data_IF_539955784656
#
_entry.id   IF_539955784656
#
_cell.length_a   1.000
_cell.length_b   1.000
_cell.length_c   1.000
_cell.angle_alpha   90.00
_cell.angle_beta   90.00
_cell.angle_gamma   90.00
#
_symmetry.space_group_name_H-M   'P 1'
#
loop_
_entity.id
_entity.type
_entity.pdbx_description
1 polymer ?
#
# COMPACT_ATOMS: atom_id res chain seq x y z
N UNK A 1 -110.41 -3.94 36.39
CA UNK A 1 -109.17 -4.56 35.70
C UNK A 1 -107.60 -4.26 36.24
N UNK A 2 -107.09 -4.90 36.89
CA UNK A 2 -105.89 -5.46 37.61
C UNK A 2 -104.65 -5.31 36.30
N UNK A 3 -103.62 -4.71 36.51
CA UNK A 3 -102.57 -4.93 35.17
C UNK A 3 -102.03 -5.93 35.48
N UNK A 4 -101.51 -6.99 34.75
CA UNK A 4 -100.89 -7.86 34.56
C UNK A 4 -99.49 -7.71 34.67
N UNK A 5 -98.68 -7.95 36.00
CA UNK A 5 -97.39 -7.50 35.93
C UNK A 5 -96.45 -9.08 35.20
N UNK A 6 -96.38 -8.42 33.99
CA UNK A 6 -95.74 -8.90 32.58
C UNK A 6 -93.94 -9.40 33.48
N UNK A 7 -94.20 -10.59 34.30
CA UNK A 7 -92.76 -11.25 34.88
C UNK A 7 -91.86 -11.88 33.35
N UNK A 8 -90.99 -11.48 33.20
CA UNK A 8 -89.91 -12.62 32.36
C UNK A 8 -88.93 -13.43 33.20
N UNK A 9 -88.47 -14.71 33.16
CA UNK A 9 -87.72 -15.26 33.44
C UNK A 9 -86.82 -15.72 32.36
N UNK A 10 -85.31 -15.83 32.95
CA UNK A 10 -84.10 -16.20 31.73
C UNK A 10 -83.61 -17.16 33.14
N UNK A 11 -83.49 -18.24 32.54
CA UNK A 11 -82.66 -19.65 32.98
C UNK A 11 -81.24 -19.36 32.51
N UNK A 12 -80.58 -19.52 33.30
CA UNK A 12 -78.75 -19.38 33.52
C UNK A 12 -78.21 -20.59 33.53
N UNK A 13 -77.28 -21.51 33.25
CA UNK A 13 -76.34 -22.10 34.01
C UNK A 13 -75.23 -21.74 35.31
N UNK A 14 -75.55 -22.38 35.96
CA UNK A 14 -74.70 -21.93 37.14
C UNK A 14 -73.54 -21.20 36.93
N UNK A 15 -73.36 -19.59 37.39
CA UNK A 15 -72.27 -19.43 37.29
C UNK A 15 -71.55 -18.70 38.21
N UNK A 16 -70.00 -18.42 38.39
CA UNK A 16 -69.37 -17.99 38.76
C UNK A 16 -69.79 -16.37 39.61
N UNK A 17 -69.55 -15.81 40.75
CA UNK A 17 -70.01 -14.73 41.36
C UNK A 17 -69.22 -13.53 41.01
N UNK A 18 -67.82 -14.24 40.46
CA UNK A 18 -67.19 -12.32 40.05
C UNK A 18 -67.35 -12.33 38.47
N UNK A 19 -68.32 -13.27 37.58
CA UNK A 19 -68.88 -13.17 35.92
C UNK A 19 -70.28 -12.29 36.45
N UNK A 20 -71.28 -12.34 37.78
CA UNK A 20 -72.09 -11.85 37.45
C UNK A 20 -72.16 -10.37 38.35
N UNK A 21 -71.13 -9.97 39.11
CA UNK A 21 -70.68 -8.87 39.94
C UNK A 21 -70.55 -8.11 38.12
N UNK A 22 -69.46 -8.21 37.80
CA UNK A 22 -69.09 -8.02 36.45
C UNK A 22 -70.01 -7.73 34.94
N UNK A 23 -70.97 -8.60 35.25
CA UNK A 23 -72.06 -8.58 34.25
C UNK A 23 -72.63 -7.31 34.59
N UNK A 24 -73.19 -7.43 35.88
CA UNK A 24 -74.25 -6.11 36.58
C UNK A 24 -73.22 -4.83 36.76
N UNK A 25 -72.10 -5.22 36.78
CA UNK A 25 -71.04 -4.05 36.42
C UNK A 25 -71.13 -3.04 35.33
N UNK A 26 -70.80 -3.88 34.59
CA UNK A 26 -70.48 -3.28 32.38
C UNK A 26 -72.54 -3.30 32.37
N UNK A 27 -73.44 -3.37 33.03
CA UNK A 27 -74.81 -3.45 32.42
C UNK A 27 -75.56 -1.88 33.50
N UNK A 28 -74.40 -1.85 35.00
CA UNK A 28 -74.59 -0.26 35.53
C UNK A 28 -73.60 0.52 34.37
N UNK A 29 -72.10 0.56 33.95
CA UNK A 29 -71.81 1.31 33.12
C UNK A 29 -72.63 1.68 31.99
N UNK A 30 -73.25 0.68 30.89
CA UNK A 30 -73.76 0.81 29.62
C UNK A 30 -75.34 1.72 29.81
N UNK A 31 -75.87 1.45 31.66
CA UNK A 31 -77.13 1.64 31.58
C UNK A 31 -77.20 3.17 32.58
N UNK A 32 -76.11 3.24 33.17
CA UNK A 32 -75.70 4.32 33.87
C UNK A 32 -76.58 4.34 35.20
N UNK A 33 -76.44 3.16 35.74
CA UNK A 33 -77.02 2.78 37.01
C UNK A 33 -75.94 2.35 38.21
N UNK A 34 -75.99 3.56 39.28
CA UNK A 34 -75.19 3.55 40.26
C UNK A 34 -75.03 2.51 40.97
N UNK A 35 -76.09 1.65 41.37
CA UNK A 35 -76.46 1.19 42.81
C UNK A 35 -76.70 -0.51 42.53
N UNK A 36 -76.54 -1.28 43.25
CA UNK A 36 -77.13 -2.49 43.03
C UNK A 36 -77.32 -2.95 44.45
N UNK A 37 -77.93 -4.11 44.75
CA UNK A 37 -78.57 -4.65 46.51
C UNK A 37 -78.05 -6.24 46.00
N UNK A 38 -76.71 -6.39 47.26
CA UNK A 38 -76.74 -7.76 46.98
C UNK A 38 -76.75 -8.61 48.54
N UNK A 39 -77.43 -9.80 48.34
CA UNK A 39 -77.57 -10.86 49.30
C UNK A 39 -76.32 -11.90 49.09
N UNK A 40 -75.87 -12.37 49.88
CA UNK A 40 -74.89 -13.44 50.33
C UNK A 40 -75.31 -14.39 50.85
N UNK A 41 -75.10 -15.69 51.01
CA UNK A 41 -75.16 -16.89 51.26
C UNK A 41 -75.26 -17.01 53.32
N UNK A 42 -75.67 -17.70 53.84
CA UNK A 42 -75.83 -17.27 55.52
C UNK A 42 -76.18 -16.22 55.98
N UNK A 43 -76.99 -15.53 55.26
CA UNK A 43 -77.66 -14.54 56.62
C UNK A 43 -76.74 -12.80 56.40
N UNK A 44 -75.67 -12.62 55.67
CA UNK A 44 -74.90 -11.74 55.42
C UNK A 44 -75.34 -11.41 54.43
N UNK A 45 -76.37 -10.01 54.42
CA UNK A 45 -77.30 -8.81 53.75
C UNK A 45 -75.71 -7.61 53.58
N UNK A 46 -75.06 -7.60 52.50
CA UNK A 46 -74.46 -6.35 51.71
C UNK A 46 -74.57 -5.25 51.97
N UNK A 47 -75.94 -5.27 51.63
CA UNK A 47 -76.90 -4.28 51.58
C UNK A 47 -76.70 -3.36 49.58
N UNK A 48 -76.74 -2.19 49.77
CA UNK A 48 -76.19 -1.73 48.64
C UNK A 48 -74.76 -1.06 48.50
N UNK A 49 -74.37 -1.76 47.17
CA UNK A 49 -72.97 -1.86 46.56
C UNK A 49 -73.34 -0.41 45.13
N UNK A 50 -72.18 -0.21 45.31
CA UNK A 50 -71.75 1.04 44.24
C UNK A 50 -71.50 0.15 43.07
N UNK A 51 -72.01 0.17 41.60
CA UNK A 51 -71.60 -0.77 40.32
C UNK A 51 -70.38 0.29 39.59
N UNK A 52 -70.07 1.41 39.80
CA UNK A 52 -69.43 2.43 39.47
C UNK A 52 -67.44 2.52 40.02
N UNK A 53 -67.68 2.18 41.07
CA UNK A 53 -66.44 1.93 41.65
C UNK A 53 -65.64 0.90 41.56
N UNK A 54 -64.46 1.03 42.53
CA UNK A 54 -63.94 -0.38 42.43
C UNK A 54 -64.54 -0.71 43.62
N UNK A 55 -64.45 -2.11 44.02
CA UNK A 55 -65.28 -2.72 44.75
C UNK A 55 -64.11 -2.75 46.38
N UNK A 56 -65.04 -1.93 46.88
CA UNK A 56 -64.79 -1.70 48.70
C UNK A 56 -65.33 -2.60 49.87
N UNK A 57 -64.16 -3.01 50.95
CA UNK A 57 -64.98 -3.71 52.06
C UNK A 57 -65.47 -5.37 51.56
N UNK A 58 -66.43 -5.99 52.43
CA UNK A 58 -67.18 -7.04 52.13
C UNK A 58 -67.48 -7.82 50.69
N UNK A 59 -67.78 -6.56 50.00
CA UNK A 59 -68.22 -6.82 48.04
C UNK A 59 -66.68 -7.26 47.89
N UNK A 60 -65.56 -6.90 48.11
CA UNK A 60 -64.30 -7.01 47.44
C UNK A 60 -64.44 -8.91 48.22
N UNK A 61 -64.01 -8.53 49.66
CA UNK A 61 -64.02 -10.09 49.84
C UNK A 61 -64.90 -11.18 49.51
N UNK A 62 -66.40 -11.13 49.45
CA UNK A 62 -67.02 -11.71 48.36
C UNK A 62 -66.19 -12.35 46.90
N UNK A 63 -65.82 -11.02 45.89
CA UNK A 63 -65.80 -11.21 44.83
C UNK A 63 -63.99 -12.19 44.74
N UNK A 64 -63.45 -11.85 45.82
CA UNK A 64 -62.32 -12.35 46.14
C UNK A 64 -62.29 -13.97 46.37
N UNK A 65 -63.09 -14.22 47.06
CA UNK A 65 -63.80 -15.60 47.34
C UNK A 65 -63.82 -16.36 46.14
N UNK A 66 -64.86 -16.15 45.13
CA UNK A 66 -65.16 -16.56 44.04
C UNK A 66 -66.19 -18.02 44.12
N UNK A 67 -66.86 -18.22 45.49
CA UNK A 67 -67.11 -19.35 45.74
C UNK A 67 -68.61 -19.33 45.99
N UNK A 68 -69.08 -18.79 44.65
CA UNK A 68 -70.43 -18.79 44.45
C UNK A 68 -71.57 -18.63 45.85
N UNK A 69 -70.79 -17.68 46.35
CA UNK A 69 -71.90 -17.09 47.78
C UNK A 69 -72.60 -16.00 47.53
N UNK A 70 -72.89 -15.66 46.26
CA UNK A 70 -74.36 -14.49 46.04
C UNK A 70 -75.46 -15.17 45.94
N UNK A 71 -76.52 -15.21 46.94
CA UNK A 71 -77.69 -15.76 46.84
C UNK A 71 -78.70 -14.81 46.37
N UNK A 72 -78.70 -13.37 45.89
CA UNK A 72 -79.52 -12.97 45.17
C UNK A 72 -78.42 -11.34 44.79
N UNK A 73 -79.18 -11.04 43.62
CA UNK A 73 -78.68 -9.40 43.23
C UNK A 73 -79.30 -8.96 42.61
N UNK A 74 -79.76 -7.17 42.88
CA UNK A 74 -80.54 -7.08 42.16
C UNK A 74 -80.06 -5.46 41.95
N UNK A 75 -80.65 -4.65 40.65
CA UNK A 75 -80.57 -3.51 40.08
C UNK A 75 -81.59 -3.03 39.48
N UNK A 76 -82.35 -1.64 39.30
CA UNK A 76 -83.41 -1.44 38.74
C UNK A 76 -82.80 -0.07 37.93
N UNK A 77 -83.30 -0.27 36.88
CA UNK A 77 -83.11 0.59 35.24
C UNK A 77 -84.00 1.48 34.58
N UNK A 78 -84.19 2.49 34.89
CA UNK A 78 -85.79 3.13 34.15
C UNK A 78 -86.63 2.52 34.71
N UNK A 79 -87.33 1.78 35.19
CA UNK A 79 -88.45 1.23 35.41
C UNK A 79 -88.69 -0.52 35.01
N UNK A 80 -87.41 -1.08 35.29
CA UNK A 80 -87.27 -2.30 34.81
C UNK A 80 -86.50 -3.11 36.20
N UNK A 81 -86.80 -3.76 36.99
CA UNK A 81 -86.06 -4.70 37.51
C UNK A 81 -85.56 -5.62 37.36
N UNK A 82 -84.33 -5.95 37.40
CA UNK A 82 -83.26 -6.93 37.37
C UNK A 82 -83.00 -7.49 38.60
N UNK A 83 -83.79 -8.47 38.64
CA UNK A 83 -82.80 -9.36 40.19
C UNK A 83 -82.00 -11.17 39.64
N UNK A 84 -81.37 -11.46 39.93
CA UNK A 84 -80.60 -12.76 39.66
C UNK A 84 -81.03 -13.17 41.28
N UNK A 85 -81.35 -14.64 41.48
CA UNK A 85 -81.38 -15.07 41.79
C UNK A 85 -80.87 -16.79 41.74
N UNK A 86 -80.06 -17.35 42.86
CA UNK A 86 -79.12 -18.44 42.48
C UNK A 86 -80.21 -19.41 43.08
N UNK A 87 -80.31 -20.82 42.13
CA UNK A 87 -80.79 -21.75 42.49
C UNK A 87 -82.85 -21.34 41.84
N UNK A 88 -83.00 -19.96 41.73
CA UNK A 88 -84.38 -19.54 41.45
C UNK A 88 -85.05 -18.82 42.37
N UNK A 89 -86.14 -18.14 42.23
CA UNK A 89 -86.97 -17.72 42.98
C UNK A 89 -87.93 -18.69 43.69
N UNK A 90 -87.27 -19.73 44.05
CA UNK A 90 -88.23 -20.69 44.48
C UNK A 90 -88.07 -21.18 46.46
N UNK A 91 -89.03 -21.52 47.12
CA UNK A 91 -88.84 -21.97 48.50
C UNK A 91 -87.44 -22.83 48.43
N UNK A 92 -86.80 -22.44 49.49
CA UNK A 92 -85.25 -23.35 50.17
C UNK A 92 -85.57 -24.48 49.47
N UNK A 93 -86.39 -25.12 49.64
CA UNK A 93 -86.50 -27.22 49.61
C UNK A 93 -86.79 -27.29 47.80
N UNK A 94 -86.72 -26.09 46.83
CA UNK A 94 -87.06 -26.04 45.28
C UNK A 94 -86.53 -25.61 44.34
N UNK A 95 -85.29 -25.01 45.05
CA UNK A 95 -83.94 -24.32 44.49
C UNK A 95 -83.22 -25.30 43.74
N UNK A 96 -82.93 -24.78 42.21
CA UNK A 96 -82.48 -26.23 41.62
C UNK A 96 -80.97 -25.71 41.92
N UNK A 97 -80.37 -27.15 41.99
CA UNK A 97 -78.78 -27.12 41.92
C UNK A 97 -77.88 -26.89 41.01
N UNK A 98 -78.45 -26.74 39.45
CA UNK A 98 -78.15 -26.50 37.97
C UNK A 98 -78.19 -25.63 37.47
N UNK A 99 -79.43 -24.74 37.82
CA UNK A 99 -79.41 -23.28 36.87
C UNK A 99 -79.56 -22.52 38.25
N UNK A 100 -79.47 -20.93 37.74
CA UNK A 100 -79.41 -19.84 37.97
C UNK A 100 -81.02 -18.99 37.34
N UNK A 101 -81.71 -18.12 37.87
CA UNK A 101 -82.37 -17.19 37.46
C UNK A 101 -82.02 -16.08 37.19
N UNK A 102 -82.90 -15.21 36.29
CA UNK A 102 -82.39 -13.63 36.23
C UNK A 102 -84.37 -13.85 35.85
N UNK A 103 -84.63 -12.51 36.45
CA UNK A 103 -85.88 -12.14 36.50
C UNK A 103 -85.81 -10.69 36.32
N UNK A 104 -87.11 -10.58 35.13
CA UNK A 104 -87.05 -9.30 34.69
C UNK A 104 -88.32 -8.75 34.87
N UNK A 105 -88.59 -7.97 36.05
CA UNK A 105 -89.71 -7.52 36.64
C UNK A 105 -90.32 -5.99 35.68
N UNK A 106 -90.54 -5.82 34.86
CA UNK A 106 -91.03 -4.21 34.51
C UNK A 106 -92.02 -3.59 35.07
N UNK A 107 -92.08 -2.44 35.80
CA UNK A 107 -93.02 -1.22 36.32
C UNK A 107 -93.55 -0.81 35.74
N UNK A 108 -94.75 -0.27 35.19
CA UNK A 108 -95.19 0.64 34.33
C UNK A 108 -95.18 2.48 34.75
N UNK A 109 -94.21 2.53 35.72
CA UNK A 109 -93.63 3.82 36.30
C UNK A 109 -92.14 3.78 35.52
N UNK A 110 -92.07 4.66 34.34
CA UNK A 110 -90.84 5.18 33.44
C UNK A 110 -90.72 3.71 32.55
N UNK A 111 -91.48 3.84 31.64
CA UNK A 111 -91.49 2.71 30.27
C UNK A 111 -90.12 3.12 29.31
N UNK A 112 -88.86 2.19 29.91
CA UNK A 112 -88.12 2.38 28.79
C UNK A 112 -88.26 2.31 27.43
N UNK A 113 -87.83 2.36 26.40
CA UNK A 113 -87.85 2.55 25.15
C UNK A 113 -87.75 1.38 24.71
N UNK A 114 -88.53 0.44 23.70
CA UNK A 114 -88.66 -1.14 23.15
C UNK A 114 -87.14 -1.73 22.90
N UNK A 115 -86.58 -0.95 22.22
CA UNK A 115 -85.10 -0.83 21.90
C UNK A 115 -84.11 -0.92 23.33
N UNK A 116 -84.40 -0.32 24.08
CA UNK A 116 -83.40 -0.23 25.41
C UNK A 116 -84.25 -1.60 25.77
N UNK A 117 -85.21 -1.98 26.04
CA UNK A 117 -85.17 -3.37 26.25
C UNK A 117 -85.49 -4.45 25.73
N UNK A 118 -85.08 -4.69 24.63
CA UNK A 118 -84.34 -5.38 23.76
C UNK A 118 -82.46 -5.55 23.82
N UNK A 119 -82.43 -4.40 24.01
CA UNK A 119 -80.55 -4.24 24.10
C UNK A 119 -80.04 -4.41 25.45
N UNK A 120 -81.34 -4.27 26.40
CA UNK A 120 -80.91 -5.46 28.28
C UNK A 120 -80.87 -6.08 27.87
N UNK A 121 -81.97 -7.08 26.96
CA UNK A 121 -82.47 -8.40 26.98
C UNK A 121 -80.99 -9.34 26.08
N UNK A 122 -80.57 -8.37 25.28
CA UNK A 122 -79.91 -9.22 24.14
C UNK A 122 -78.10 -8.87 25.35
N UNK A 123 -78.06 -8.29 25.76
CA UNK A 123 -76.99 -7.47 26.87
C UNK A 123 -76.83 -8.96 27.68
N UNK A 124 -77.68 -9.11 28.10
CA UNK A 124 -77.74 -10.10 29.71
C UNK A 124 -77.71 -11.62 28.43
N UNK A 125 -78.18 -11.68 27.97
CA UNK A 125 -78.08 -12.95 27.02
C UNK A 125 -76.71 -12.95 26.22
N UNK A 126 -75.92 -11.98 25.64
CA UNK A 126 -74.49 -12.63 25.59
C UNK A 126 -73.65 -12.54 26.55
N UNK A 127 -73.88 -12.14 27.91
CA UNK A 127 -72.67 -12.44 28.93
C UNK A 127 -72.87 -13.48 29.61
N UNK A 128 -74.46 -14.18 29.94
CA UNK A 128 -75.33 -14.57 31.08
C UNK A 128 -75.25 -16.31 30.39
N UNK A 129 -75.08 -16.04 28.60
CA UNK A 129 -75.75 -17.40 28.56
C UNK A 129 -76.56 -18.32 28.49
N UNK A 130 -77.66 -17.87 28.70
CA UNK A 130 -79.18 -18.38 28.91
C UNK A 130 -79.08 -19.66 27.86
N UNK A 131 -79.94 -20.37 28.71
CA UNK A 131 -80.37 -22.34 28.18
C UNK A 131 -82.19 -21.94 28.28
N UNK A 132 -82.47 -22.56 27.19
CA UNK A 132 -84.21 -22.73 26.99
C UNK A 132 -84.49 -24.73 27.50
N UNK A 133 -84.88 -24.27 28.75
CA UNK A 133 -85.21 -26.36 29.53
C UNK A 133 -85.69 -27.01 28.92
N UNK A 134 -86.68 -26.24 27.98
CA UNK A 134 -87.93 -26.79 27.19
C UNK A 134 -87.70 -26.89 25.95
N UNK A 135 -86.48 -26.49 25.12
CA UNK A 135 -85.65 -27.07 24.11
C UNK A 135 -85.47 -28.58 23.50
N UNK A 136 -85.18 -29.56 24.92
CA UNK A 136 -85.14 -30.76 24.76
C UNK A 136 -86.46 -31.58 25.26
N UNK A 137 -87.00 -31.54 23.92
CA UNK A 137 -88.56 -32.82 24.16
C UNK A 137 -87.95 -34.20 24.07
N UNK A 138 -87.96 -34.84 25.76
CA UNK A 138 -87.84 -36.28 25.71
C UNK A 138 -88.62 -36.57 26.92
N UNK A 139 -89.46 -37.56 26.12
CA UNK A 139 -90.42 -38.27 26.67
C UNK A 139 -89.71 -39.35 27.67
N UNK A 140 -89.88 -39.46 28.51
CA UNK A 140 -89.41 -40.33 29.64
C UNK A 140 -87.79 -39.75 30.00
N UNK A 141 -86.89 -38.91 30.18
CA UNK A 141 -86.26 -38.22 30.78
C UNK A 141 -86.76 -37.36 32.17
N UNK A 142 -85.79 -37.06 33.23
CA UNK A 142 -85.94 -36.62 34.52
C UNK A 142 -86.01 -34.97 34.17
N UNK A 143 -86.86 -34.33 34.75
CA UNK A 143 -86.79 -32.94 34.25
C UNK A 143 -84.94 -31.79 34.54
N UNK A 144 -84.43 -32.29 35.14
CA UNK A 144 -82.82 -32.35 35.62
C UNK A 144 -81.89 -32.76 34.53
N UNK A 145 -82.50 -34.00 34.21
CA UNK A 145 -81.84 -34.41 32.77
C UNK A 145 -81.96 -33.66 31.55
N UNK A 146 -83.13 -33.22 31.29
CA UNK A 146 -83.79 -32.13 29.72
C UNK A 146 -82.62 -30.97 30.54
N UNK A 147 -82.64 -30.62 31.62
CA UNK A 147 -81.91 -29.50 31.70
C UNK A 147 -80.53 -29.23 31.63
N UNK A 148 -79.76 -30.03 32.08
CA UNK A 148 -78.40 -30.68 31.84
C UNK A 148 -77.94 -30.96 29.92
N UNK A 149 -79.09 -31.33 29.81
CA UNK A 149 -79.05 -31.67 28.00
C UNK A 149 -78.88 -30.07 27.69
N UNK A 150 -79.92 -29.64 27.64
CA UNK A 150 -80.01 -28.23 26.93
C UNK A 150 -79.10 -27.19 27.27
N UNK A 151 -78.43 -27.44 28.26
CA UNK A 151 -77.23 -26.30 28.93
C UNK A 151 -76.01 -27.39 27.63
N UNK A 152 -75.42 -28.47 27.98
CA UNK A 152 -74.88 -28.93 26.89
C UNK A 152 -75.05 -28.75 25.32
N UNK A 153 -76.04 -29.32 24.95
CA UNK A 153 -76.54 -28.42 23.67
C UNK A 153 -76.09 -27.25 23.42
N UNK A 154 -76.53 -26.01 24.54
CA UNK A 154 -76.30 -24.40 23.93
C UNK A 154 -74.72 -24.65 24.27
N UNK A 155 -73.77 -25.35 24.85
CA UNK A 155 -72.54 -24.90 24.71
C UNK A 155 -71.78 -25.50 23.79
N UNK A 156 -72.11 -26.55 23.00
CA UNK A 156 -72.50 -26.74 21.65
C UNK A 156 -72.23 -25.84 20.26
N UNK A 157 -73.81 -25.69 20.72
CA UNK A 157 -74.00 -24.35 19.36
C UNK A 157 -73.25 -23.26 19.56
N UNK A 158 -72.28 -22.76 20.76
CA UNK A 158 -71.35 -21.82 20.87
C UNK A 158 -70.31 -22.10 20.61
N UNK A 159 -70.06 -23.10 21.05
CA UNK A 159 -68.52 -23.98 19.92
C UNK A 159 -68.82 -24.37 18.45
N UNK A 160 -69.76 -24.03 18.41
CA UNK A 160 -69.69 -24.30 16.31
C UNK A 160 -69.66 -22.80 16.24
N UNK A 161 -70.20 -21.72 16.74
CA UNK A 161 -70.25 -20.34 16.10
C UNK A 161 -69.05 -20.03 16.54
N UNK A 162 -68.39 -20.29 17.30
CA UNK A 162 -66.57 -20.02 17.42
C UNK A 162 -65.84 -19.79 16.57
N UNK A 163 -66.07 -21.54 16.18
CA UNK A 163 -65.41 -22.27 15.36
C UNK A 163 -65.77 -21.67 13.84
N UNK A 164 -66.92 -21.84 13.31
CA UNK A 164 -67.32 -20.36 12.29
C UNK A 164 -66.83 -19.02 12.20
N UNK A 165 -66.46 -18.57 13.29
CA UNK A 165 -65.92 -17.12 13.44
C UNK A 165 -64.19 -16.87 13.51
N UNK A 166 -63.81 -18.19 13.86
CA UNK A 166 -62.21 -18.57 13.77
C UNK A 166 -61.90 -18.88 12.45
N UNK A 167 -62.71 -19.94 11.75
CA UNK A 167 -62.29 -20.02 10.35
C UNK A 167 -62.65 -18.77 9.55
N UNK A 168 -63.82 -18.39 9.54
CA UNK A 168 -63.77 -16.85 9.08
C UNK A 168 -62.84 -15.71 9.07
N UNK A 169 -62.41 -15.61 9.93
CA UNK A 169 -61.42 -14.59 10.19
C UNK A 169 -59.91 -14.94 10.23
N UNK A 170 -60.05 -16.60 10.02
CA UNK A 170 -58.45 -16.92 9.15
C UNK A 170 -58.50 -17.04 7.80
N UNK A 171 -59.36 -17.15 7.32
CA UNK A 171 -59.66 -17.35 5.94
C UNK A 171 -59.39 -15.73 5.62
N UNK A 172 -60.61 -14.45 6.05
CA UNK A 172 -59.91 -13.14 5.44
C UNK A 172 -58.24 -12.41 6.53
N UNK A 173 -58.08 -13.07 7.07
CA UNK A 173 -56.65 -12.81 7.24
C UNK A 173 -55.85 -13.89 6.11
N UNK A 174 -55.87 -14.60 5.57
CA UNK A 174 -54.91 -15.42 4.68
C UNK A 174 -55.37 -14.74 3.47
N UNK A 175 -56.67 -14.36 2.81
CA UNK A 175 -57.13 -13.37 1.62
C UNK A 175 -56.08 -12.11 1.98
N UNK A 176 -56.51 -11.12 2.97
CA UNK A 176 -55.39 -10.29 3.07
C UNK A 176 -53.67 -10.36 3.00
N UNK A 177 -53.10 -11.19 3.72
CA UNK A 177 -52.09 -11.68 3.19
C UNK A 177 -51.35 -11.91 1.68
N UNK A 178 -52.49 -12.79 1.56
CA UNK A 178 -52.06 -13.25 -0.09
C UNK A 178 -51.87 -12.02 -0.96
N UNK A 179 -53.24 -10.98 -0.91
CA UNK A 179 -53.14 -10.01 -1.94
C UNK A 179 -52.05 -8.76 -1.48
N UNK A 180 -51.35 -9.14 -0.30
CA UNK A 180 -50.00 -8.29 0.06
C UNK A 180 -48.72 -8.43 -0.47
N UNK A 181 -48.67 -10.04 -1.03
CA UNK A 181 -47.37 -10.83 -1.22
C UNK A 181 -47.65 -10.55 -2.31
N UNK A 182 -48.46 -10.94 -3.34
CA UNK A 182 -48.85 -10.50 -5.09
C UNK A 182 -48.31 -9.13 -4.74
N UNK A 183 -48.71 -8.23 -4.25
CA UNK A 183 -48.79 -6.44 -4.67
C UNK A 183 -47.20 -6.56 -4.16
N UNK A 184 -46.37 -6.75 -3.16
CA UNK A 184 -44.76 -6.94 -2.95
C UNK A 184 -44.41 -7.91 -3.93
N UNK A 185 -44.64 -8.71 -4.63
CA UNK A 185 -43.61 -9.60 -5.79
C UNK A 185 -44.02 -9.02 -7.13
N UNK A 186 -45.22 -8.30 -7.28
CA UNK A 186 -45.06 -7.29 -8.17
C UNK A 186 -44.63 -5.95 -8.15
N UNK A 187 -44.14 -5.47 -7.06
CA UNK A 187 -43.60 -4.26 -7.16
C UNK A 187 -42.02 -4.57 -7.60
N UNK A 188 -41.26 -5.82 -6.51
CA UNK A 188 -39.80 -6.26 -6.61
C UNK A 188 -39.26 -6.65 -8.44
N UNK A 189 -40.55 -7.45 -8.57
CA UNK A 189 -40.44 -8.04 -10.27
C UNK A 189 -40.74 -6.24 -11.25
N UNK A 190 -40.94 -5.40 -10.45
CA UNK A 190 -40.84 -3.96 -11.74
C UNK A 190 -39.82 -3.50 -11.46
N UNK A 191 -39.19 -3.52 -10.14
CA UNK A 191 -38.03 -3.12 -9.62
C UNK A 191 -36.98 -3.58 -10.29
N UNK A 192 -36.89 -4.63 -10.41
CA UNK A 192 -35.68 -5.74 -11.14
C UNK A 192 -35.70 -5.76 -12.52
N UNK A 193 -36.83 -5.49 -13.34
CA UNK A 193 -36.85 -5.23 -14.57
C UNK A 193 -36.57 -3.81 -15.08
N UNK A 194 -36.88 -2.99 -14.11
CA UNK A 194 -36.09 -1.40 -14.39
C UNK A 194 -34.70 -1.60 -13.85
N UNK A 195 -33.85 -2.18 -13.14
CA UNK A 195 -33.02 -2.22 -12.58
C UNK A 195 -31.90 -3.02 -13.75
N UNK A 196 -32.15 -4.17 -14.27
CA UNK A 196 -32.06 -4.52 -15.64
C UNK A 196 -31.98 -3.84 -16.61
N UNK A 197 -33.05 -3.30 -16.98
CA UNK A 197 -33.04 -2.30 -17.94
C UNK A 197 -31.80 -1.45 -17.87
N UNK A 198 -31.76 -0.77 -16.80
CA UNK A 198 -30.81 0.05 -16.71
C UNK A 198 -29.23 -0.09 -17.06
N UNK A 199 -28.93 -1.27 -16.11
CA UNK A 199 -27.72 -1.98 -16.67
C UNK A 199 -27.20 -1.76 -18.16
N UNK A 200 -28.57 -2.98 -18.30
CA UNK A 200 -28.25 -3.29 -19.53
C UNK A 200 -27.79 -1.68 -20.77
N UNK A 201 -28.18 -0.50 -20.87
CA UNK A 201 -28.36 0.56 -21.38
C UNK A 201 -26.80 0.90 -20.55
N UNK A 202 -26.28 1.15 -19.06
CA UNK A 202 -25.43 1.45 -19.07
C UNK A 202 -23.96 0.70 -19.46
N UNK A 203 -24.23 -0.59 -19.21
CA UNK A 203 -23.17 -1.79 -20.21
C UNK A 203 -23.26 -1.87 -21.68
N UNK A 204 -23.84 -1.23 -22.38
CA UNK A 204 -24.10 -0.65 -23.82
C UNK A 204 -23.03 0.61 -24.05
N UNK A 205 -23.56 1.33 -22.91
CA UNK A 205 -22.36 2.57 -23.21
C UNK A 205 -21.22 2.31 -23.09
N UNK A 206 -21.26 1.84 -22.07
CA UNK A 206 -19.43 1.45 -21.33
C UNK A 206 -19.06 0.71 -22.43
N UNK A 207 -19.10 -0.72 -23.19
CA UNK A 207 -19.18 -0.91 -24.26
C UNK A 207 -18.78 -0.09 -25.46
N UNK A 208 -19.81 0.57 -25.84
CA UNK A 208 -19.31 1.68 -26.68
C UNK A 208 -18.43 2.70 -26.29
N UNK A 209 -18.05 3.34 -25.37
CA UNK A 209 -17.41 3.89 -24.89
C UNK A 209 -15.85 3.14 -24.67
N UNK A 210 -15.90 1.99 -24.57
CA UNK A 210 -14.43 1.21 -24.50
C UNK A 210 -14.06 0.64 -26.38
N UNK A 211 -14.77 0.26 -27.04
CA UNK A 211 -14.75 -0.07 -28.08
C UNK A 211 -14.62 1.60 -29.03
N UNK A 212 -14.56 2.76 -28.87
CA UNK A 212 -14.14 3.91 -29.22
C UNK A 212 -13.21 4.32 -28.47
N UNK A 213 -12.75 3.72 -27.29
CA UNK A 213 -11.03 4.40 -26.52
C UNK A 213 -10.66 3.54 -27.69
N UNK A 214 -10.38 2.17 -28.17
CA UNK A 214 -9.97 0.82 -28.93
C UNK A 214 -9.69 1.61 -30.09
N UNK A 215 -11.17 1.91 -31.02
CA UNK A 215 -10.45 2.47 -32.23
C UNK A 215 -9.53 3.84 -32.33
N UNK A 216 -10.03 4.70 -31.44
CA UNK A 216 -9.38 5.83 -31.40
C UNK A 216 -7.59 5.38 -30.40
N UNK A 217 -7.51 4.43 -29.81
CA UNK A 217 -6.24 3.72 -29.57
C UNK A 217 -5.68 3.34 -31.02
N UNK A 218 -6.37 2.28 -31.60
CA UNK A 218 -5.65 1.64 -32.87
C UNK A 218 -5.17 2.36 -34.00
N UNK A 219 -6.36 3.55 -33.98
CA UNK A 219 -5.79 5.06 -34.89
C UNK A 219 -4.36 5.51 -34.53
N UNK A 220 -4.62 5.72 -33.04
CA UNK A 220 -2.84 6.04 -32.44
C UNK A 220 -1.83 5.22 -32.80
N UNK A 221 -2.26 4.01 -32.63
CA UNK A 221 -0.98 3.03 -32.69
C UNK A 221 -0.41 2.65 -34.15
N UNK A 222 -1.10 2.93 -34.97
CA UNK A 222 -0.94 2.70 -36.52
C UNK A 222 -0.44 4.08 -36.66
N UNK A 223 -0.97 4.92 -36.53
CA UNK A 223 -0.14 6.33 -36.48
C UNK A 223 1.52 6.59 -35.67
N UNK A 224 1.18 5.82 -34.64
CA UNK A 224 2.91 5.35 -33.94
C UNK A 224 3.84 4.45 -34.68
N UNK A 225 3.20 3.86 -35.06
CA UNK A 225 3.98 1.80 -35.62
C UNK A 225 4.43 3.03 -37.08
N UNK A 226 3.84 3.58 -37.87
CA UNK A 226 4.36 4.11 -39.26
C UNK A 226 5.58 5.19 -39.01
N UNK A 227 5.17 5.95 -37.63
CA UNK A 227 6.21 6.88 -36.98
C UNK A 227 7.45 6.24 -36.48
N UNK A 228 6.85 5.37 -35.70
CA UNK A 228 8.03 4.69 -34.75
C UNK A 228 9.39 4.00 -35.55
N UNK A 229 8.73 3.46 -36.72
CA UNK A 229 9.88 2.65 -37.63
C UNK A 229 11.01 3.74 -37.89
N UNK A 230 10.28 4.84 -38.42
CA UNK A 230 11.35 6.04 -39.25
C UNK A 230 11.31 6.55 -38.26
N UNK A 231 11.13 7.26 -36.95
CA UNK A 231 11.57 7.95 -35.83
C UNK A 231 12.60 7.40 -34.97
N UNK A 232 12.44 6.23 -34.43
CA UNK A 232 13.39 5.68 -33.58
C UNK A 232 14.62 5.43 -34.59
N UNK A 233 14.67 4.60 -35.48
CA UNK A 233 15.78 4.45 -36.38
C UNK A 233 16.24 5.91 -36.46
N UNK A 234 15.79 7.07 -36.79
CA UNK A 234 16.39 8.38 -37.24
C UNK A 234 17.04 8.93 -35.61
N UNK A 235 16.28 8.57 -34.49
CA UNK A 235 16.47 8.87 -33.02
C UNK A 235 17.69 7.61 -32.62
N UNK A 236 18.02 6.53 -33.44
CA UNK A 236 18.74 5.95 -32.56
C UNK A 236 20.04 6.44 -33.51
N UNK A 237 20.08 6.87 -34.77
CA UNK A 237 21.10 7.57 -36.03
C UNK A 237 21.72 8.51 -34.82
N UNK A 238 20.35 9.67 -34.87
CA UNK A 238 20.83 10.97 -34.36
C UNK A 238 21.56 11.02 -33.16
N UNK A 239 21.21 9.85 -32.03
CA UNK A 239 21.93 9.77 -30.73
C UNK A 239 23.62 9.22 -30.81
N UNK A 240 23.52 8.54 -31.90
CA UNK A 240 24.84 8.22 -32.31
C UNK A 240 25.65 9.05 -32.96
N UNK A 241 25.54 10.00 -33.72
CA UNK A 241 26.10 10.63 -34.09
C UNK A 241 25.93 11.93 -33.35
N UNK A 242 25.20 11.87 -32.34
CA UNK A 242 25.68 12.89 -31.29
C UNK A 242 26.40 12.28 -30.30
N UNK A 243 26.35 11.20 -29.94
CA UNK A 243 27.45 10.46 -29.29
C UNK A 243 28.80 10.81 -29.81
N UNK A 244 28.95 10.11 -31.27
CA UNK A 244 29.81 10.50 -32.11
C UNK A 244 30.68 11.83 -32.07
N UNK A 245 30.17 13.23 -32.28
CA UNK A 245 29.90 14.52 -32.12
C UNK A 245 30.28 15.01 -30.77
N UNK A 246 30.00 14.08 -29.53
CA UNK A 246 30.29 14.57 -28.53
C UNK A 246 31.57 13.96 -28.14
N UNK A 247 31.61 13.02 -28.59
CA UNK A 247 32.92 12.56 -28.71
C UNK A 247 34.50 13.12 -29.24
N UNK A 248 33.60 13.55 -30.79
CA UNK A 248 34.74 14.48 -31.61
C UNK A 248 34.72 15.49 -31.25
N UNK A 249 33.40 16.58 -29.99
CA UNK A 249 34.07 17.22 -29.56
C UNK A 249 35.06 17.76 -28.76
N UNK A 250 34.77 16.35 -27.89
CA UNK A 250 35.55 16.32 -26.61
C UNK A 250 37.05 15.44 -27.39
N UNK A 251 37.43 15.56 -28.28
CA UNK A 251 38.82 15.48 -29.03
C UNK A 251 40.00 16.46 -28.35
N UNK A 252 40.80 15.73 -27.60
CA UNK A 252 41.41 15.93 -26.94
C UNK A 252 41.52 15.15 -25.63
N UNK A 253 42.86 14.93 -25.52
CA UNK A 253 43.58 13.88 -24.43
C UNK A 253 42.50 13.80 -23.22
N UNK A 254 41.48 13.13 -23.01
CA UNK A 254 40.56 12.84 -21.90
C UNK A 254 41.45 13.59 -20.96
N UNK A 255 40.69 14.79 -20.26
CA UNK A 255 41.22 15.26 -18.88
C UNK A 255 41.82 14.49 -17.83
N UNK A 256 41.06 13.55 -17.64
CA UNK A 256 41.83 12.07 -17.05
C UNK A 256 42.98 11.40 -17.24
N UNK A 257 43.64 11.64 -18.46
CA UNK A 257 44.57 11.05 -19.41
C UNK A 257 46.01 12.12 -19.34
N UNK A 258 45.33 13.22 -19.41
CA UNK A 258 45.85 14.77 -19.40
C UNK A 258 46.47 14.19 -17.44
N UNK A 259 45.71 14.55 -17.29
CA UNK A 259 45.52 14.45 -15.67
C UNK A 259 47.00 13.68 -15.12
N UNK A 260 47.46 12.21 -15.57
CA UNK A 260 48.44 11.37 -15.59
C UNK A 260 50.10 12.12 -15.78
N UNK A 261 49.91 13.43 -17.01
CA UNK A 261 51.39 14.12 -16.82
C UNK A 261 51.34 14.92 -15.65
N UNK A 262 50.56 15.41 -14.88
CA UNK A 262 51.18 16.14 -14.06
C UNK A 262 52.10 16.00 -12.66
N UNK A 263 52.05 14.31 -12.23
CA UNK A 263 52.71 14.03 -11.21
C UNK A 263 54.58 13.73 -11.62
N UNK A 264 54.25 13.16 -13.18
CA UNK A 264 55.93 13.29 -13.61
C UNK A 264 56.37 14.50 -14.18
N UNK A 265 55.50 15.35 -14.83
CA UNK A 265 55.94 16.93 -14.68
C UNK A 265 56.40 17.74 -13.80
N UNK A 266 55.43 17.51 -12.76
CA UNK A 266 55.57 18.25 -11.18
C UNK A 266 57.46 17.70 -10.82
N UNK A 267 57.20 16.25 -10.94
CA UNK A 267 58.60 15.17 -10.30
C UNK A 267 60.00 16.36 -11.04
N UNK A 268 59.75 16.38 -12.55
CA UNK A 268 60.67 16.75 -13.33
C UNK A 268 61.01 18.01 -13.26
N UNK A 269 59.98 18.67 -12.95
CA UNK A 269 59.91 20.70 -12.03
C UNK A 269 61.18 20.32 -10.89
N UNK A 270 60.85 19.68 -10.27
CA UNK A 270 61.14 19.43 -8.85
C UNK A 270 62.52 19.10 -9.20
N UNK A 271 63.13 18.55 -9.67
CA UNK A 271 64.34 17.95 -10.43
C UNK A 271 65.46 18.73 -11.33
N UNK A 272 64.47 19.63 -12.04
CA UNK A 272 65.39 20.81 -12.70
C UNK A 272 65.10 22.01 -11.57
N UNK A 273 64.26 22.39 -10.78
CA UNK A 273 64.64 23.40 -9.76
C UNK A 273 65.74 22.80 -8.51
N UNK A 274 66.05 21.64 -8.36
CA UNK A 274 67.33 21.03 -7.50
C UNK A 274 68.36 21.38 -8.23
N UNK A 275 68.51 21.10 -9.71
CA UNK A 275 69.97 21.29 -10.01
C UNK A 275 70.14 22.84 -10.16
N UNK A 276 68.85 23.17 -10.90
CA UNK A 276 69.07 25.04 -10.86
C UNK A 276 69.37 25.39 -9.59
N UNK A 277 69.10 24.98 -8.34
CA UNK A 277 69.32 25.46 -7.17
C UNK A 277 70.82 25.07 -6.52
N UNK A 278 71.20 24.15 -6.74
CA UNK A 278 72.61 23.65 -7.06
C UNK A 278 73.79 24.20 -7.85
N UNK A 279 73.36 24.27 -9.09
CA UNK A 279 73.99 25.61 -9.98
C UNK A 279 74.05 27.06 -9.41
N UNK A 280 73.15 27.67 -8.66
CA UNK A 280 73.16 29.31 -8.24
C UNK A 280 74.23 28.62 -6.65
N UNK A 281 73.62 27.76 -6.08
CA UNK A 281 74.60 27.57 -4.82
C UNK A 281 76.27 27.11 -5.26
N UNK A 282 76.35 26.77 -6.10
CA UNK A 282 77.85 26.32 -6.63
C UNK A 282 78.35 27.86 -7.03
N UNK A 283 77.56 28.03 -8.17
CA UNK A 283 77.64 29.51 -8.44
C UNK A 283 78.13 31.00 -7.56
N UNK A 284 77.05 30.71 -6.53
CA UNK A 284 77.52 31.63 -5.36
C UNK A 284 78.86 31.33 -4.94
N UNK A 285 79.33 29.77 -4.41
CA UNK A 285 80.16 29.69 -3.77
C UNK A 285 81.52 30.08 -4.74
N UNK A 286 81.52 30.18 -6.01
CA UNK A 286 82.53 30.03 -6.53
C UNK A 286 82.73 31.67 -6.60
N UNK A 287 82.18 32.72 -7.32
CA UNK A 287 82.05 34.04 -6.73
C UNK A 287 82.83 34.29 -5.27
N UNK A 288 81.94 34.08 -4.51
CA UNK A 288 82.17 34.28 -2.81
C UNK A 288 83.95 33.95 -2.79
N UNK A 289 84.39 33.20 -3.44
CA UNK A 289 85.76 32.33 -3.31
C UNK A 289 86.44 33.52 -4.25
N UNK A 290 85.62 33.48 -5.59
CA UNK A 290 86.84 34.48 -6.85
C UNK A 290 87.16 35.62 -5.46
N UNK A 291 86.11 36.36 -4.87
CA UNK A 291 86.60 38.09 -4.70
C UNK A 291 86.87 37.45 -3.39
N UNK A 292 87.10 36.92 -2.55
CA UNK A 292 88.37 36.71 -1.68
C UNK A 292 89.62 36.25 -1.95
N UNK A 293 89.60 35.34 -2.66
CA UNK A 293 90.66 35.13 -3.53
C UNK A 293 91.63 36.31 -4.29
N UNK A 294 90.63 37.50 -4.74
CA UNK A 294 91.07 38.70 -5.62
C UNK A 294 91.44 39.51 -4.46
N UNK A 295 90.69 39.76 -3.30
CA UNK A 295 90.94 40.49 -1.88
C UNK A 295 92.33 40.21 -1.70
N UNK A 296 92.53 39.09 -1.05
CA UNK A 296 93.50 38.41 -1.23
C UNK A 296 95.05 38.45 -1.93
N UNK A 297 94.66 38.38 -3.42
CA UNK A 297 95.55 38.72 -4.15
C UNK A 297 96.17 40.18 -3.88
N UNK A 298 95.30 41.13 -3.98
CA UNK A 298 95.29 42.57 -3.63
C UNK A 298 96.06 43.17 -2.51
N UNK A 299 95.52 42.17 -1.29
CA UNK A 299 96.29 42.39 -0.34
C UNK A 299 97.64 42.11 -0.50
N UNK A 300 98.14 40.75 -0.97
CA UNK A 300 99.36 40.43 -1.61
C UNK A 300 100.18 41.29 -1.99
N UNK A 301 99.92 41.70 -3.31
CA UNK A 301 100.09 42.94 -4.55
C UNK A 301 100.60 44.02 -3.28
N UNK A 302 99.70 44.32 -2.58
CA UNK A 302 99.67 45.58 -1.57
C UNK A 302 100.58 45.60 -0.75
N UNK A 303 101.06 44.40 -0.30
CA UNK A 303 101.98 43.99 0.89
C UNK A 303 103.66 43.86 0.21
N UNK A 304 103.57 43.51 -1.23
CA UNK A 304 104.54 43.14 -1.62
C UNK A 304 105.24 44.52 -2.49
N UNK A 305 104.07 45.72 -2.47
CA UNK A 305 104.71 46.81 -3.00
C UNK A 305 105.01 48.38 -1.81
N UNK A 306 104.92 47.39 -0.80
CA UNK A 306 106.12 48.12 0.27
C UNK A 306 107.18 48.23 0.27
N UNK A 307 107.53 49.58 0.66
CA UNK A 307 109.05 49.57 0.62
C UNK A 307 109.63 49.37 2.08
N UNK A 308 111.40 48.75 2.00
CA UNK A 308 111.88 48.08 2.93
C UNK A 308 111.61 48.87 4.47
N UNK A 309 111.37 50.05 4.16
CA UNK A 309 111.10 51.09 5.40
C UNK A 309 109.57 50.64 5.97
N UNK A 310 108.96 50.60 5.53
CA UNK A 310 107.39 50.03 5.80
C UNK A 310 107.27 49.01 6.75
N UNK A 311 107.87 47.91 5.39
CA UNK A 311 107.61 46.47 6.41
C UNK A 311 108.37 46.52 7.79
N UNK A 312 109.18 46.99 7.89
CA UNK A 312 110.31 46.94 9.26
C UNK A 312 109.31 47.82 9.89
N UNK A 313 108.48 49.18 10.04
CA UNK A 313 107.96 49.59 10.80
C UNK A 313 106.36 48.82 11.33
N UNK A 314 105.99 48.22 10.15
CA UNK A 314 104.78 46.66 10.37
C UNK A 314 105.08 45.64 11.31
N UNK A 315 106.67 45.56 11.94
CA UNK A 315 107.00 44.66 12.73
C UNK A 315 107.22 43.07 12.05
N UNK A 316 106.64 43.22 10.48
CA UNK A 316 106.99 42.10 9.68
C UNK A 316 108.45 41.54 9.13
N UNK A 317 108.63 40.58 9.51
CA UNK A 317 110.31 39.87 8.98
C UNK A 317 109.87 40.02 7.22
N UNK A 318 111.33 39.55 6.71
CA UNK A 318 111.64 39.82 5.34
C UNK A 318 110.94 38.43 4.61
N UNK A 319 111.45 37.55 5.59
CA UNK A 319 110.76 36.29 5.57
C UNK A 319 109.15 36.04 5.38
N UNK A 320 108.85 36.83 6.41
CA UNK A 320 107.58 36.25 6.17
C UNK A 320 106.61 36.96 5.10
N UNK A 321 107.08 37.97 4.30
CA UNK A 321 107.08 38.76 3.00
C UNK A 321 107.40 38.13 2.21
N UNK A 322 108.35 37.28 1.92
CA UNK A 322 108.69 36.14 1.09
C UNK A 322 107.99 35.40 0.89
N UNK A 323 107.46 34.79 2.00
CA UNK A 323 106.78 33.30 1.92
C UNK A 323 104.84 33.92 1.21
N UNK A 324 104.85 34.84 1.65
CA UNK A 324 103.30 35.65 1.62
C UNK A 324 103.46 35.58 0.08
N UNK A 325 104.57 35.56 -0.19
CA UNK A 325 104.53 35.82 -1.54
C UNK A 325 104.69 35.04 -2.90
N UNK A 326 105.26 33.98 -2.00
CA UNK A 326 105.15 32.65 -2.46
C UNK A 326 104.57 31.70 -2.40
N UNK A 327 103.69 31.49 -1.33
CA UNK A 327 102.52 30.80 -1.26
C UNK A 327 101.82 30.55 -2.93
N UNK A 328 101.28 29.33 -3.36
CA UNK A 328 100.48 28.53 -3.94
C UNK A 328 99.32 28.79 -3.12
N UNK A 329 98.78 29.93 -3.62
CA UNK A 329 97.09 29.91 -3.65
C UNK A 329 96.30 28.64 -3.43
N UNK A 330 95.73 28.12 -3.08
CA UNK A 330 95.18 26.50 -3.18
C UNK A 330 93.88 26.49 -4.48
N UNK A 331 94.41 26.30 -5.56
CA UNK A 331 93.01 26.48 -6.71
C UNK A 331 92.75 24.96 -6.69
N UNK A 332 92.97 23.83 -5.95
CA UNK A 332 92.72 22.37 -6.07
C UNK A 332 91.19 22.99 -5.78
N UNK A 333 90.03 23.82 -4.55
CA UNK A 333 89.36 23.81 -4.36
C UNK A 333 88.40 24.33 -5.71
N UNK A 334 89.06 25.63 -6.20
CA UNK A 334 88.53 26.11 -7.25
C UNK A 334 88.30 25.40 -8.22
N UNK A 335 88.91 24.51 -8.84
CA UNK A 335 88.82 23.18 -9.57
C UNK A 335 87.88 22.76 -9.40
N UNK A 336 87.75 22.05 -8.51
CA UNK A 336 86.42 20.79 -7.47
C UNK A 336 85.26 21.30 -7.29
N UNK A 337 85.38 22.97 -7.75
CA UNK A 337 83.68 23.84 -7.82
C UNK A 337 83.35 23.90 -9.40
N UNK A 338 84.58 24.17 -10.20
CA UNK A 338 83.80 23.83 -11.53
C UNK A 338 83.72 22.78 -12.14
N UNK A 339 84.33 21.29 -11.75
CA UNK A 339 84.18 20.27 -12.08
C UNK A 339 82.52 19.76 -11.17
N UNK A 340 82.16 20.14 -10.19
CA UNK A 340 81.33 20.01 -9.55
C UNK A 340 80.17 20.74 -10.77
N UNK A 341 80.39 22.33 -10.89
CA UNK A 341 79.63 23.39 -11.53
C UNK A 341 79.24 22.32 -13.44
N UNK A 342 80.01 21.66 -13.95
CA UNK A 342 80.03 21.06 -15.11
C UNK A 342 79.41 19.89 -14.84
N UNK A 343 79.76 19.20 -13.99
CA UNK A 343 78.60 17.94 -13.79
C UNK A 343 77.20 18.40 -13.78
N UNK A 344 76.78 18.56 -12.88
CA UNK A 344 75.30 19.29 -12.67
C UNK A 344 74.97 20.01 -13.81
N UNK A 345 75.66 20.92 -14.77
CA UNK A 345 75.07 21.33 -15.80
C UNK A 345 74.77 20.28 -17.16
N UNK A 346 75.77 19.32 -16.88
CA UNK A 346 75.50 18.10 -18.07
C UNK A 346 74.19 17.74 -17.43
N UNK A 347 74.07 17.42 -15.99
CA UNK A 347 72.58 16.25 -15.67
C UNK A 347 71.81 17.23 -16.06
N UNK A 348 71.58 18.33 -15.70
CA UNK A 348 70.44 19.29 -16.18
C UNK A 348 70.08 18.83 -17.57
N UNK A 349 71.01 19.52 -18.56
CA UNK A 349 70.86 19.10 -20.60
C UNK A 349 70.74 17.51 -20.13
N UNK A 350 70.91 16.55 -19.42
CA UNK A 350 70.82 15.21 -19.34
C UNK A 350 68.97 14.92 -19.14
N UNK A 351 68.51 15.50 -18.25
CA UNK A 351 66.98 15.94 -17.13
C UNK A 351 66.31 16.07 -18.74
N UNK A 352 66.68 17.50 -19.49
CA UNK A 352 65.63 17.67 -20.66
C UNK A 352 65.75 17.40 -21.55
N UNK A 353 66.82 16.65 -22.01
CA UNK A 353 66.43 15.60 -23.29
C UNK A 353 65.60 14.11 -22.97
N UNK A 354 66.25 13.75 -21.73
CA UNK A 354 65.33 12.52 -21.01
C UNK A 354 63.90 13.12 -21.11
N UNK A 355 63.28 14.50 -20.68
CA UNK A 355 62.18 14.59 -20.62
C UNK A 355 61.44 14.52 -22.42
N UNK A 356 62.24 15.24 -22.84
CA UNK A 356 61.78 15.32 -24.50
C UNK A 356 61.29 13.81 -24.98
N UNK A 357 62.62 13.11 -25.22
CA UNK A 357 62.13 11.52 -25.41
C UNK A 357 61.05 11.15 -24.80
N UNK A 358 60.80 11.31 -23.66
CA UNK A 358 59.55 10.67 -22.77
C UNK A 358 58.29 11.28 -23.10
N UNK A 359 58.32 12.50 -23.46
CA UNK A 359 57.33 13.48 -23.44
C UNK A 359 56.88 12.58 -25.39
N UNK A 360 57.59 12.32 -25.96
CA UNK A 360 57.51 11.88 -27.38
C UNK A 360 57.25 10.51 -27.18
N UNK A 361 57.63 9.93 -26.60
CA UNK A 361 57.01 8.26 -26.29
C UNK A 361 55.49 8.07 -26.01
N UNK A 362 55.50 8.61 -24.77
CA UNK A 362 54.57 9.01 -24.06
C UNK A 362 53.04 9.53 -25.21
N UNK A 363 53.10 10.34 -25.84
CA UNK A 363 52.28 11.11 -26.83
C UNK A 363 52.03 9.85 -28.09
N UNK A 364 52.70 9.12 -28.64
CA UNK A 364 53.16 7.74 -29.62
C UNK A 364 51.93 6.79 -28.85
N UNK A 365 52.27 6.31 -27.63
CA UNK A 365 51.94 5.23 -27.06
C UNK A 365 50.02 5.78 -27.33
N UNK A 366 49.81 6.74 -26.16
CA UNK A 366 48.53 7.31 -26.32
C UNK A 366 48.07 7.29 -27.51
N UNK A 367 48.54 7.90 -28.77
CA UNK A 367 47.72 8.24 -30.19
C UNK A 367 47.45 7.06 -31.00
N UNK A 368 48.40 5.92 -30.49
CA UNK A 368 47.87 4.52 -30.64
C UNK A 368 46.87 3.54 -29.84
N UNK A 369 46.80 4.23 -28.99
CA UNK A 369 45.51 3.54 -28.03
C UNK A 369 44.26 3.93 -28.31
N UNK A 370 44.04 5.66 -28.50
CA UNK A 370 42.98 5.94 -29.12
C UNK A 370 42.61 5.80 -30.17
N UNK A 371 43.17 5.81 -31.00
CA UNK A 371 42.97 5.06 -32.49
C UNK A 371 42.97 3.65 -32.56
N UNK A 372 42.67 2.68 -31.42
CA UNK A 372 42.37 1.36 -31.64
C UNK A 372 41.14 1.39 -31.02
N UNK A 373 40.91 2.46 -29.78
CA UNK A 373 39.77 2.58 -29.86
C UNK A 373 38.34 3.27 -30.65
N UNK A 374 38.98 3.90 -31.20
CA UNK A 374 38.20 4.57 -32.12
C UNK A 374 37.65 3.49 -33.52
N UNK A 375 38.81 2.60 -33.93
CA UNK A 375 38.69 1.62 -34.44
C UNK A 375 37.78 0.50 -34.16
N UNK A 376 37.61 0.52 -32.73
CA UNK A 376 36.90 -0.82 -31.77
C UNK A 376 35.41 -0.14 -32.13
N UNK A 377 35.13 1.20 -32.06
CA UNK A 377 34.24 1.75 -32.01
C UNK A 377 33.66 2.20 -33.21
N UNK A 378 34.25 1.99 -34.40
CA UNK A 378 34.22 2.31 -36.01
C UNK A 378 33.70 0.80 -35.71
N UNK A 379 34.19 -0.46 -35.69
CA UNK A 379 33.70 -1.75 -35.69
C UNK A 379 32.44 -2.30 -35.23
N UNK A 380 32.25 -1.82 -34.07
CA UNK A 380 31.25 -1.58 -32.91
C UNK A 380 30.05 -1.30 -33.76
N UNK A 381 30.26 -0.14 -34.26
CA UNK A 381 28.57 0.43 -35.06
C UNK A 381 28.20 -0.53 -36.58
N UNK A 382 29.46 -0.70 -36.82
CA UNK A 382 29.65 -1.64 -38.65
C UNK A 382 29.07 -2.83 -38.05
N UNK A 383 29.36 -3.08 -36.91
CA UNK A 383 28.72 -4.73 -36.93
C UNK A 383 26.73 -4.38 -36.28
N UNK A 384 26.85 -3.54 -35.41
CA UNK A 384 25.33 -3.41 -35.42
C UNK A 384 24.67 -3.16 -36.61
N UNK A 385 25.07 -2.03 -37.45
CA UNK A 385 24.79 -2.19 -38.73
C UNK A 385 24.72 -3.38 -39.69
N UNK A 386 25.33 -4.18 -39.15
CA UNK A 386 25.32 -5.47 -40.06
C UNK A 386 24.09 -6.87 -39.33
N UNK A 387 24.28 -6.12 -37.90
CA UNK A 387 22.89 -6.85 -37.36
C UNK A 387 21.59 -6.46 -37.51
N UNK A 388 21.36 -4.85 -37.78
CA UNK A 388 20.22 -4.43 -38.41
C UNK A 388 19.63 -4.86 -39.35
N UNK A 389 20.95 -4.84 -40.53
CA UNK A 389 20.53 -5.51 -42.19
C UNK A 389 20.32 -6.83 -42.12
N UNK A 390 20.80 -7.35 -41.28
CA UNK A 390 20.05 -9.10 -41.39
C UNK A 390 19.31 -9.41 -40.71
N UNK A 391 18.83 -8.50 -39.62
CA UNK A 391 17.08 -8.32 -39.11
C UNK A 391 16.61 -7.70 -39.96
N UNK A 392 16.44 -6.66 -40.52
CA UNK A 392 15.70 -6.26 -41.72
C UNK A 392 15.23 -7.25 -43.23
N UNK A 393 15.97 -7.76 -43.31
CA UNK A 393 16.53 -8.67 -44.52
C UNK A 393 15.93 -10.01 -44.24
N UNK A 394 15.81 -10.37 -43.18
CA UNK A 394 14.59 -11.44 -42.50
C UNK A 394 13.42 -10.87 -42.64
N UNK A 395 13.14 -9.78 -41.64
CA UNK A 395 11.45 -9.51 -42.18
C UNK A 395 11.15 -9.76 -43.44
N UNK A 396 11.95 -8.32 -44.23
CA UNK A 396 11.11 -8.45 -45.54
C UNK A 396 11.33 -9.81 -46.16
N UNK A 397 11.84 -10.61 -46.25
CA UNK A 397 12.48 -11.64 -47.28
C UNK A 397 12.13 -13.39 -46.79
N UNK A 398 12.24 -13.43 -45.65
CA UNK A 398 11.88 -14.27 -44.78
C UNK A 398 13.16 -15.30 -44.65
N UNK A 399 14.48 -14.76 -44.87
CA UNK A 399 15.47 -15.64 -45.48
C UNK A 399 16.33 -15.37 -44.80
N UNK A 400 17.38 -16.27 -44.62
CA UNK A 400 18.53 -15.66 -44.34
C UNK A 400 19.69 -14.74 -45.23
N UNK A 401 20.58 -13.70 -44.73
CA UNK A 401 21.43 -13.22 -45.61
C UNK A 401 22.38 -14.34 -46.38
N UNK A 402 22.85 -14.05 -47.70
CA UNK A 402 23.62 -14.69 -47.90
C UNK A 402 24.95 -14.45 -47.72
N UNK A 403 25.49 -15.77 -47.42
CA UNK A 403 26.90 -15.76 -46.65
C UNK A 403 27.96 -15.19 -47.56
N UNK A 404 28.28 -15.29 -48.83
CA UNK A 404 29.08 -13.99 -49.42
C UNK A 404 29.00 -12.58 -48.97
N UNK A 405 27.70 -12.05 -48.97
CA UNK A 405 27.64 -10.43 -48.48
C UNK A 405 27.96 -10.40 -47.07
N UNK A 406 27.27 -11.27 -46.13
CA UNK A 406 27.98 -11.39 -44.77
C UNK A 406 29.24 -11.26 -44.47
N UNK A 407 29.93 -12.04 -44.99
CA UNK A 407 31.29 -12.14 -45.27
C UNK A 407 31.84 -11.02 -45.64
N UNK A 408 31.30 -10.44 -46.53
CA UNK A 408 32.21 -9.01 -47.50
C UNK A 408 32.36 -8.18 -46.36
N UNK A 409 30.78 -7.49 -45.30
CA UNK A 409 29.84 -6.38 -44.84
C UNK A 409 31.21 -6.53 -43.56
N UNK A 410 31.27 -7.98 -42.81
CA UNK A 410 32.14 -7.94 -41.26
C UNK A 410 33.71 -8.28 -41.64
N UNK A 411 34.08 -7.95 -42.90
CA UNK A 411 35.59 -8.45 -43.04
C UNK A 411 36.31 -7.49 -42.37
N UNK A 412 37.18 -7.50 -41.31
CA UNK A 412 38.06 -6.77 -41.30
C UNK A 412 37.63 -6.35 -39.75
N UNK A 413 36.71 -6.45 -39.22
CA UNK A 413 35.73 -6.20 -37.31
C UNK A 413 36.58 -6.87 -36.89
N UNK A 414 37.22 -5.75 -36.09
CA UNK A 414 38.23 -6.62 -34.74
C UNK A 414 39.46 -6.55 -34.96
N UNK A 415 39.92 -6.70 -36.33
CA UNK A 415 41.13 -6.97 -36.84
C UNK A 415 42.25 -5.84 -36.38
N UNK A 416 42.98 -6.27 -35.39
CA UNK A 416 44.04 -5.45 -34.66
C UNK A 416 45.62 -5.81 -35.33
N UNK A 417 45.42 -5.02 -36.90
CA UNK A 417 46.74 -5.74 -37.40
C UNK A 417 48.18 -4.74 -36.58
N UNK A 418 47.69 -3.75 -35.71
CA UNK A 418 48.97 -3.09 -35.16
C UNK A 418 49.92 -3.38 -34.13
N UNK A 419 51.20 -4.22 -34.41
CA UNK A 419 51.94 -4.16 -33.58
C UNK A 419 52.21 -3.45 -31.87
N UNK A 420 51.99 -4.85 -31.14
CA UNK A 420 52.02 -4.18 -29.61
C UNK A 420 53.23 -3.04 -29.40
N UNK A 421 52.68 -2.05 -28.89
CA UNK A 421 53.55 -0.72 -28.78
C UNK A 421 54.32 -1.73 -27.70
N UNK A 422 55.92 -1.14 -27.90
CA UNK A 422 57.38 -1.43 -26.91
C UNK A 422 56.84 -0.56 -25.63
N UNK A 423 56.93 -1.71 -24.81
CA UNK A 423 56.35 -1.46 -22.89
C UNK A 423 57.48 -0.34 -22.75
N UNK A 424 56.97 0.65 -22.17
CA UNK A 424 57.43 1.62 -21.48
C UNK A 424 58.32 0.95 -20.46
N UNK A 425 59.67 0.95 -21.21
CA UNK A 425 61.03 0.20 -19.86
C UNK A 425 61.50 1.85 -19.48
N UNK A 426 61.66 1.98 -17.79
CA UNK A 426 62.27 2.39 -17.26
C UNK A 426 63.58 2.84 -17.67
N UNK A 427 63.49 4.55 -17.37
CA UNK A 427 65.40 4.78 -16.99
C UNK A 427 66.62 3.86 -16.61
N UNK A 428 66.34 3.24 -15.35
CA UNK A 428 66.73 2.41 -14.49
C UNK A 428 67.16 1.02 -15.40
N UNK A 429 66.45 0.59 -16.30
CA UNK A 429 66.31 -0.59 -17.03
C UNK A 429 66.78 -0.12 -18.28
N UNK A 430 66.95 0.43 -18.73
CA UNK A 430 67.54 1.84 -20.24
C UNK A 430 69.03 1.62 -20.07
N UNK A 431 69.25 2.34 -18.60
CA UNK A 431 70.92 2.37 -18.70
C UNK A 431 71.25 0.86 -17.58
N UNK A 432 70.33 0.46 -17.13
CA UNK A 432 71.12 -1.25 -16.55
C UNK A 432 71.13 -1.77 -18.12
N UNK A 433 70.47 -1.62 -18.51
CA UNK A 433 70.55 -2.74 -20.46
C UNK A 433 71.25 -1.96 -21.04
N UNK A 434 71.94 -0.55 -20.91
CA UNK A 434 72.88 0.28 -21.95
C UNK A 434 74.32 -0.15 -21.07
N UNK A 435 74.49 -0.46 -19.59
CA UNK A 435 75.82 -0.51 -19.27
C UNK A 435 76.02 -2.02 -18.73
N UNK A 436 75.09 -2.86 -18.74
CA UNK A 436 75.32 -4.36 -18.97
C UNK A 436 75.52 -4.94 -20.55
N UNK A 437 74.65 -4.18 -21.55
CA UNK A 437 75.11 -4.48 -22.65
C UNK A 437 76.15 -4.35 -23.29
N UNK A 438 76.72 -2.99 -22.78
CA UNK A 438 77.76 -2.22 -22.89
C UNK A 438 79.44 -2.97 -22.49
N UNK A 439 78.94 -3.94 -21.44
CA UNK A 439 80.81 -4.29 -20.76
C UNK A 439 80.64 -5.63 -21.50
N UNK A 440 80.77 -5.94 -22.78
CA UNK A 440 81.36 -6.70 -23.71
C UNK A 440 82.91 -6.82 -23.52
N UNK A 441 83.09 -7.99 -22.43
CA UNK A 441 84.09 -8.30 -22.28
C UNK A 441 85.82 -7.85 -21.72
N UNK A 442 85.47 -8.03 -20.02
CA UNK A 442 86.58 -7.14 -19.25
C UNK A 442 87.51 -8.52 -19.07
N UNK A 443 88.39 -8.44 -19.45
CA UNK A 443 89.89 -9.43 -19.39
C UNK A 443 90.92 -8.12 -18.10
N UNK A 444 90.67 -9.14 -17.05
CA UNK A 444 91.50 -8.00 -16.06
C UNK A 444 92.55 -9.36 -15.27
N UNK A 445 93.91 -8.82 -15.48
CA UNK A 445 95.01 -9.88 -14.92
C UNK A 445 95.51 -9.05 -14.10
N UNK A 446 95.55 -9.66 -12.40
CA UNK A 446 95.51 -8.99 -10.93
C UNK A 446 96.60 -10.64 -10.26
N UNK A 447 97.51 -10.81 -10.31
CA UNK A 447 97.66 -11.63 -9.13
C UNK A 447 98.43 -13.17 -9.42
N UNK A 448 98.50 -13.21 -10.58
CA UNK A 448 98.42 -14.36 -11.27
C UNK A 448 97.30 -15.22 -11.52
N UNK A 449 96.00 -14.83 -11.35
CA UNK A 449 95.08 -15.06 -11.67
C UNK A 449 94.45 -14.57 -13.23
N UNK A 450 93.78 -15.30 -14.54
CA UNK A 450 92.96 -14.47 -15.06
C UNK A 450 91.41 -14.73 -14.93
N UNK A 451 90.56 -13.13 -15.10
CA UNK A 451 89.16 -13.32 -14.52
C UNK A 451 88.28 -13.25 -16.27
N UNK A 452 87.71 -13.79 -16.64
CA UNK A 452 86.98 -13.92 -17.48
C UNK A 452 85.55 -13.67 -17.48
N UNK A 453 84.80 -12.65 -17.51
CA UNK A 453 83.65 -12.84 -17.73
C UNK A 453 82.46 -12.69 -18.99
N UNK A 454 81.98 -13.16 -19.27
CA UNK A 454 80.86 -13.66 -20.19
C UNK A 454 79.69 -13.42 -20.24
N UNK A 455 78.73 -13.15 -20.99
CA UNK A 455 77.44 -13.08 -21.28
C UNK A 455 76.39 -13.76 -20.32
N UNK A 456 75.69 -13.86 -19.94
CA UNK A 456 73.99 -14.69 -19.79
C UNK A 456 73.28 -14.75 -21.24
N UNK A 457 73.12 -15.96 -21.21
CA UNK A 457 72.33 -15.73 -22.48
C UNK A 457 70.85 -14.99 -22.50
N UNK A 458 70.24 -14.63 -23.65
CA UNK A 458 68.94 -14.18 -23.85
C UNK A 458 67.96 -15.01 -23.31
N UNK A 459 66.85 -14.81 -22.57
CA UNK A 459 65.95 -15.57 -22.35
C UNK A 459 64.87 -15.66 -23.77
N UNK A 460 64.47 -16.52 -24.42
CA UNK A 460 63.70 -16.44 -25.72
C UNK A 460 62.68 -16.27 -25.43
N UNK A 461 61.87 -14.66 -25.96
CA UNK A 461 60.74 -14.59 -26.38
C UNK A 461 59.94 -15.20 -27.09
N UNK A 462 59.30 -16.40 -26.64
CA UNK A 462 58.75 -17.51 -27.48
C UNK A 462 57.46 -17.50 -27.35
N UNK A 463 56.34 -16.92 -27.61
CA UNK A 463 54.68 -16.50 -26.85
C UNK A 463 54.03 -18.66 -27.44
N UNK A 464 53.57 -18.96 -25.46
CA UNK A 464 53.63 -20.05 -25.81
C UNK A 464 51.39 -20.44 -26.19
N UNK A 465 52.16 -21.12 -27.34
CA UNK A 465 51.00 -21.44 -28.36
C UNK A 465 49.99 -22.71 -27.35
N UNK A 466 48.29 -22.11 -27.06
CA UNK A 466 47.59 -22.89 -26.36
C UNK A 466 47.07 -23.44 -27.38
N UNK A 467 46.98 -25.26 -27.41
CA UNK A 467 46.49 -25.76 -28.40
C UNK A 467 44.96 -25.82 -28.18
N UNK A 468 44.53 -25.96 -29.24
CA UNK A 468 42.83 -26.49 -28.95
C UNK A 468 42.73 -27.78 -29.68
N UNK A 469 42.18 -28.77 -28.35
CA UNK A 469 41.75 -30.25 -28.75
C UNK A 469 41.13 -30.67 -30.04
N UNK A 470 41.94 -31.31 -30.79
CA UNK A 470 41.48 -32.43 -31.69
C UNK A 470 40.30 -33.06 -31.44
N UNK A 471 38.92 -33.19 -31.90
CA UNK A 471 38.16 -33.96 -31.68
C UNK A 471 38.22 -34.80 -33.62
N UNK A 472 37.85 -36.06 -33.40
CA UNK A 472 37.75 -36.88 -34.91
C UNK A 472 36.39 -36.75 -35.20
#
# INVERSE_FOLDING_TARGET
MRPSMSVQRIKIPRVADRKIAETFTELGKKFATTHAHVNALAFSDIGQINLTGEPVGDWKVLLDHDSSLIESMGCSIGGLTISYARGGQYPSEQKSPIFDEIVLNWHNQGTPTTAQKLDIVAFINSRLHPFEPGRVIGSGVSEEQAQLLAIHQSTLDRLERLNEDLIRQSSEFRKGLEEKFEEKAAQVDAEYAEKKKRLEVDGQALTAQVEAKERALDEKLKAIDDRDNTHVRREIRDRMLDDVKKRISQFGVSRFTSDKRRPVLVGIILLLAVFVGLLGWTGYEINAMDNQYSSMLEAIKNISAWGPEKIKAAGLGADVVAHVSATDVDRTHLFWLWGRFTLFSLGLVGTILYYIKWQNRWAEQHIISEFNLQQFYIDVNRANWVIESCLEWRKVTESAIPKELLGSITTGLFVNNQTEPERVIHPADELASALLGTASKLKLKVGGSELDFDKPKKIPNKPIKVGVPHDE
#
